data_IF_506163383740
#
_entry.id   IF_506163383740
#
_cell.length_a   1.000
_cell.length_b   1.000
_cell.length_c   1.000
_cell.angle_alpha   90.00
_cell.angle_beta   90.00
_cell.angle_gamma   90.00
#
_symmetry.space_group_name_H-M   'P 1'
#
loop_
_entity.id
_entity.type
_entity.pdbx_description
1 polymer ?
#
# COMPACT_ATOMS: atom_id res chain seq x y z
N UNK A 1 11.44 12.85 -8.16
CA UNK A 1 10.26 12.21 -6.69
C UNK A 1 10.93 11.73 -5.63
N UNK A 2 11.44 10.30 -6.14
CA UNK A 2 11.32 9.36 -4.69
C UNK A 2 12.91 9.90 -4.16
N UNK A 3 13.64 10.53 -4.74
CA UNK A 3 14.83 10.90 -4.10
C UNK A 3 14.96 12.61 -3.65
N UNK A 4 14.00 12.87 -3.62
CA UNK A 4 13.71 14.67 -3.46
C UNK A 4 12.70 14.67 -2.27
N UNK A 5 11.90 13.52 -1.74
CA UNK A 5 11.04 13.14 -0.78
C UNK A 5 11.56 12.44 0.66
N UNK A 6 11.73 12.81 1.15
CA UNK A 6 12.22 12.03 2.53
C UNK A 6 11.57 10.85 2.80
N UNK A 7 10.74 10.51 1.83
CA UNK A 7 9.61 9.32 2.66
C UNK A 7 9.79 7.91 2.72
N UNK A 8 9.18 7.42 3.21
CA UNK A 8 9.60 5.81 3.76
C UNK A 8 8.80 5.25 2.10
N UNK A 9 9.26 3.94 1.85
CA UNK A 9 8.83 3.52 0.69
C UNK A 9 7.41 3.19 0.46
N UNK A 10 6.56 2.54 1.58
CA UNK A 10 5.41 2.34 1.97
C UNK A 10 4.41 3.52 2.08
N UNK A 11 5.04 4.85 2.64
CA UNK A 11 4.41 5.93 2.10
C UNK A 11 4.48 6.59 1.14
N UNK A 12 5.17 6.71 0.13
CA UNK A 12 5.45 7.28 -1.04
C UNK A 12 4.28 6.50 -2.15
N UNK A 13 4.44 4.46 -1.81
CA UNK A 13 3.57 3.84 -2.85
C UNK A 13 2.20 4.12 -2.91
N UNK A 14 1.56 4.13 -1.28
CA UNK A 14 0.59 4.77 -0.70
C UNK A 14 0.36 5.66 -1.77
N UNK A 15 0.81 7.04 -1.66
CA UNK A 15 0.54 8.45 -2.03
C UNK A 15 0.54 7.90 -4.12
N UNK A 16 1.81 7.19 -4.14
CA UNK A 16 1.05 7.35 -5.61
C UNK A 16 0.00 6.09 -6.20
N UNK A 17 -0.48 5.50 -5.84
CA UNK A 17 -1.97 4.89 -5.65
C UNK A 17 -3.14 5.43 -5.54
N UNK A 18 -3.03 6.82 -4.49
CA UNK A 18 -4.05 7.52 -4.00
C UNK A 18 -4.36 8.67 -5.18
N UNK A 19 -2.65 9.22 -6.23
CA UNK A 19 -2.72 9.86 -6.75
C UNK A 19 -2.90 9.14 -8.05
N UNK A 20 -2.72 7.82 -8.24
CA UNK A 20 -3.30 6.93 -9.73
C UNK A 20 -4.79 7.31 -9.99
N UNK A 21 -5.60 7.16 -8.48
CA UNK A 21 -6.70 7.10 -8.41
C UNK A 21 -7.26 8.58 -9.41
N UNK A 22 -7.04 9.59 -8.65
CA UNK A 22 -7.07 10.71 -9.02
C UNK A 22 -7.16 11.37 -10.81
N UNK A 23 -6.24 10.54 -11.44
CA UNK A 23 -5.85 10.85 -13.02
C UNK A 23 -4.32 12.00 -12.47
N UNK A 24 -3.35 12.08 -11.25
CA UNK A 24 -2.57 13.14 -11.19
C UNK A 24 -1.13 12.58 -11.27
N UNK A 25 -0.72 10.97 -11.32
CA UNK A 25 0.12 10.80 -11.56
C UNK A 25 0.63 9.83 -12.57
N UNK A 26 1.62 9.85 -13.45
CA UNK A 26 2.36 9.02 -13.91
C UNK A 26 3.73 8.43 -13.60
N UNK A 27 3.87 7.09 -14.37
CA UNK A 27 5.00 6.88 -14.43
C UNK A 27 5.67 6.36 -15.72
N UNK A 28 6.83 6.68 -16.11
CA UNK A 28 7.28 6.84 -17.26
C UNK A 28 9.05 6.64 -17.07
N UNK A 29 10.29 5.96 -17.53
CA UNK A 29 11.30 5.43 -17.26
C UNK A 29 11.69 5.06 -15.45
N UNK A 30 11.03 4.90 -15.11
CA UNK A 30 11.09 4.71 -13.72
C UNK A 30 10.76 5.82 -12.83
N UNK A 31 10.67 6.82 -13.32
CA UNK A 31 10.01 8.10 -12.72
C UNK A 31 8.75 8.40 -12.82
N UNK A 32 8.61 8.39 -11.42
CA UNK A 32 6.77 9.31 -10.94
C UNK A 32 6.30 10.93 -11.43
N UNK A 33 6.10 11.22 -12.32
CA UNK A 33 5.59 13.03 -12.51
C UNK A 33 4.52 12.72 -12.74
N UNK A 34 3.71 14.01 -11.79
CA UNK A 34 2.46 14.78 -12.18
C UNK A 34 2.05 14.30 -13.11
N UNK A 35 0.86 14.38 -13.90
CA UNK A 35 -0.11 14.24 -15.04
C UNK A 35 -1.16 13.23 -14.95
N UNK A 36 -1.93 13.44 -16.07
CA UNK A 36 -2.50 12.09 -16.67
C UNK A 36 -1.82 10.67 -17.00
N UNK A 37 -2.62 9.97 -15.60
CA UNK A 37 -2.34 8.27 -15.30
C UNK A 37 -1.77 7.65 -16.02
N UNK A 38 -1.02 6.61 -16.36
CA UNK A 38 -0.88 5.53 -17.44
C UNK A 38 -1.07 4.31 -16.11
N UNK A 39 -1.53 4.58 -14.91
CA UNK A 39 -1.09 3.58 -13.99
C UNK A 39 -1.94 2.74 -13.55
N UNK A 40 -3.94 3.77 -14.09
CA UNK A 40 -4.83 3.39 -13.61
C UNK A 40 -5.51 1.23 -14.03
N UNK A 41 -4.80 0.76 -14.98
CA UNK A 41 -5.32 -0.68 -15.27
C UNK A 41 -4.17 -1.19 -13.95
N UNK A 42 -3.06 -1.17 -13.80
CA UNK A 42 -2.15 -1.71 -12.74
C UNK A 42 -2.11 -1.49 -11.81
N UNK A 43 -2.41 -0.56 -11.09
CA UNK A 43 -2.81 -0.59 -9.97
C UNK A 43 -4.38 -1.19 -9.20
N UNK A 44 -5.39 -0.51 -10.60
CA UNK A 44 -6.14 -1.16 -10.13
C UNK A 44 -6.88 -2.24 -10.37
N UNK A 45 -5.88 -3.13 -10.76
CA UNK A 45 -5.78 -4.63 -10.67
C UNK A 45 -5.90 -5.35 -9.74
N UNK A 46 -4.37 -4.89 -9.62
CA UNK A 46 -4.06 -5.08 -7.69
C UNK A 46 -4.97 -4.44 -6.84
N UNK A 47 -5.52 -3.47 -6.87
CA UNK A 47 -6.74 -2.99 -5.75
C UNK A 47 -7.67 -4.12 -5.55
N UNK A 48 -8.03 -4.75 -7.04
CA UNK A 48 -9.22 -5.82 -6.87
C UNK A 48 -8.57 -7.49 -6.17
N UNK A 49 -7.21 -6.93 -6.50
CA UNK A 49 -6.90 -8.98 -5.60
C UNK A 49 -7.05 -8.57 -4.38
N UNK A 50 -5.89 -7.59 -3.51
CA UNK A 50 -6.45 -7.28 -2.71
C UNK A 50 -7.41 -7.01 -2.34
N UNK A 51 -8.51 -6.29 -2.87
CA UNK A 51 -10.03 -6.25 -2.12
C UNK A 51 -10.32 -7.75 -1.72
N UNK A 52 -10.34 -8.65 -2.46
CA UNK A 52 -11.11 -9.91 -2.58
C UNK A 52 -10.11 -10.80 -1.65
N UNK A 53 -9.18 -10.39 -1.29
CA UNK A 53 -8.22 -11.21 -0.20
C UNK A 53 -8.81 -10.66 1.11
N UNK A 54 -8.97 -9.63 1.29
CA UNK A 54 -9.67 -8.68 2.25
C UNK A 54 -10.99 -9.00 2.52
N UNK A 55 -12.23 -9.04 1.61
CA UNK A 55 -13.18 -9.39 1.21
C UNK A 55 -13.68 -10.78 2.30
N UNK A 56 -12.81 -12.07 1.52
CA UNK A 56 -12.96 -13.42 2.39
C UNK A 56 -12.17 -13.47 3.82
N UNK A 57 -10.74 -12.70 4.15
CA UNK A 57 -10.37 -13.11 5.31
C UNK A 57 -10.87 -12.48 5.80
N UNK A 58 -12.05 -11.13 5.84
CA UNK A 58 -11.85 -10.24 6.69
C UNK A 58 -11.00 -9.30 6.97
N UNK A 59 -10.57 -9.67 8.67
CA UNK A 59 -9.36 -8.70 9.13
C UNK A 59 -8.15 -9.87 9.19
N UNK A 60 -7.02 -9.06 8.75
CA UNK A 60 -5.49 -9.79 8.71
C UNK A 60 -4.49 -8.41 8.86
N UNK A 61 -3.28 -9.14 9.09
CA UNK A 61 -2.37 -7.85 9.57
C UNK A 61 -1.48 -7.80 7.63
N UNK A 62 -1.15 -6.50 7.91
CA UNK A 62 -0.64 -6.12 6.33
C UNK A 62 0.29 -6.95 6.05
N UNK A 63 1.41 -7.24 6.72
CA UNK A 63 2.37 -7.98 7.02
C UNK A 63 2.06 -9.28 5.78
N UNK A 64 0.87 -10.29 5.87
CA UNK A 64 0.74 -11.50 5.09
C UNK A 64 -0.15 -11.03 3.67
N UNK A 65 -1.08 -9.59 3.66
CA UNK A 65 -1.78 -9.58 2.69
C UNK A 65 -0.68 -9.51 0.92
N UNK A 66 0.14 -9.21 0.95
CA UNK A 66 1.33 -8.94 -0.34
C UNK A 66 1.52 -10.82 -0.65
N UNK A 67 1.67 -11.62 0.80
CA UNK A 67 1.93 -12.83 0.38
C UNK A 67 0.69 -13.78 -0.12
N UNK A 68 -0.53 -13.61 0.53
CA UNK A 68 -1.49 -13.92 -0.01
C UNK A 68 -2.10 -13.81 -1.45
N UNK A 69 -1.76 -12.24 -1.46
CA UNK A 69 -2.19 -11.89 -3.24
C UNK A 69 -1.12 -12.19 -4.34
N UNK A 70 0.28 -12.45 -3.71
CA UNK A 70 1.23 -12.95 -4.79
C UNK A 70 2.11 -11.55 -5.50
N UNK A 71 1.82 -10.74 -5.09
CA UNK A 71 2.18 -9.12 -5.09
C UNK A 71 3.21 -8.52 -4.49
N UNK A 72 3.82 -7.42 -5.14
CA UNK A 72 5.30 -6.84 -4.74
C UNK A 72 4.36 -5.96 -3.10
N UNK A 73 5.46 -5.78 -2.39
CA UNK A 73 5.31 -4.93 -1.33
C UNK A 73 4.54 -3.11 -1.44
N UNK A 74 5.05 -2.79 -3.03
CA UNK A 74 5.65 -1.80 -3.57
C UNK A 74 3.97 -1.57 -4.24
N UNK A 75 3.52 -2.30 -4.94
CA UNK A 75 2.78 -2.87 -5.28
C UNK A 75 1.12 -3.09 -4.84
N UNK A 76 1.56 -3.65 -3.63
CA UNK A 76 0.27 -3.63 -1.91
C UNK A 76 0.01 -2.23 -1.78
N UNK A 77 1.18 -1.50 -1.46
CA UNK A 77 1.04 -0.06 -0.93
C UNK A 77 0.50 0.85 -2.11
N UNK A 78 0.46 1.21 -3.43
CA UNK A 78 0.15 1.44 -4.08
C UNK A 78 -1.53 0.81 -4.32
N UNK A 79 -1.77 -0.30 -4.19
CA UNK A 79 -3.51 -0.55 -3.82
C UNK A 79 -3.89 -0.74 -2.75
N UNK A 80 -3.62 -0.31 -1.63
CA UNK A 80 -4.22 0.37 -0.40
C UNK A 80 -4.13 1.98 -0.60
N UNK A 81 -3.21 2.59 -1.10
CA UNK A 81 -3.69 3.81 -1.65
C UNK A 81 -5.12 4.11 -2.35
N UNK A 82 -4.87 3.47 -3.48
CA UNK A 82 -5.76 3.30 -4.43
C UNK A 82 -7.18 2.95 -3.62
N UNK A 83 -7.27 2.01 -2.61
CA UNK A 83 -8.46 1.85 -1.98
C UNK A 83 -9.18 2.47 -1.14
N UNK A 84 -8.20 3.32 -0.19
CA UNK A 84 -7.61 4.45 0.45
C UNK A 84 -8.76 5.09 0.24
N UNK A 85 -8.45 5.63 -1.02
CA UNK A 85 -8.96 7.26 -2.66
C UNK A 85 -10.46 6.59 -2.03
N UNK A 86 -10.85 5.30 -2.53
CA UNK A 86 -12.43 5.00 -2.70
C UNK A 86 -13.32 4.89 -1.75
N UNK A 87 -12.43 4.56 -0.35
CA UNK A 87 -12.97 4.81 1.14
C UNK A 87 -13.29 3.50 1.37
N UNK A 88 -12.81 2.18 0.87
CA UNK A 88 -12.98 1.06 0.87
C UNK A 88 -12.22 0.33 1.62
N UNK A 89 -11.42 1.20 2.64
CA UNK A 89 -10.35 0.30 3.21
C UNK A 89 -10.34 1.34 4.93
N UNK A 90 -10.30 0.64 5.72
CA UNK A 90 -10.00 1.29 6.85
C UNK A 90 -8.46 0.58 7.83
N UNK A 91 -7.83 1.47 8.39
CA UNK A 91 -7.17 0.50 9.55
C UNK A 91 -7.58 1.01 10.96
N UNK A 92 -7.30 -0.46 11.77
CA UNK A 92 -7.05 0.12 13.26
C UNK A 92 -5.72 -0.75 13.40
N UNK A 93 -5.17 0.02 14.74
CA UNK A 93 -4.29 0.13 15.60
C UNK A 93 -4.19 -1.54 16.01
N UNK A 94 -3.38 -2.36 15.76
CA UNK A 94 -2.87 -3.77 16.20
C UNK A 94 -2.26 -3.52 17.87
N UNK A 95 -2.56 -4.56 18.55
CA UNK A 95 -1.68 -4.43 19.74
C UNK A 95 -0.52 -4.94 19.32
N UNK A 96 0.48 -4.42 19.57
CA UNK A 96 2.32 -5.24 18.86
C UNK A 96 2.47 -6.86 19.91
N UNK A 97 2.00 -7.57 18.88
CA UNK A 97 1.88 -8.85 19.27
C UNK A 97 3.21 -9.98 19.65
N UNK A 98 4.33 -9.13 20.25
CA UNK A 98 5.30 -9.29 21.22
C UNK A 98 5.70 -8.78 22.16
N UNK A 99 5.23 -8.54 23.12
CA UNK A 99 6.25 -8.21 24.02
C UNK A 99 7.54 -8.63 24.14
N UNK A 100 8.21 -7.16 24.17
CA UNK A 100 10.04 -7.03 24.13
C UNK A 100 10.43 -8.05 25.52
N UNK A 101 10.11 -8.17 26.18
CA UNK A 101 11.12 -8.87 27.45
C UNK A 101 12.50 -8.82 27.35
N UNK A 102 12.70 -7.63 27.96
CA UNK A 102 14.05 -7.52 29.10
C UNK A 102 14.62 -8.28 30.16
N UNK A 103 15.26 -8.96 30.42
CA UNK A 103 15.59 -9.57 31.86
C UNK A 103 16.76 -8.72 32.21
N UNK A 104 16.82 -8.53 33.28
CA UNK A 104 17.67 -8.38 34.02
C UNK A 104 17.93 -8.80 35.57
N UNK A 105 19.58 -9.25 35.92
CA UNK A 105 19.97 -10.12 36.80
C UNK A 105 19.18 -8.96 38.26
N UNK A 106 18.90 -9.41 39.19
CA UNK A 106 19.11 -8.48 40.99
C UNK A 106 20.50 -8.23 41.19
#
# INVERSE_FOLDING_TARGET
LMKEVNLKDEEFFTAIGWLARENKVREENSTFMLGETNLTSRIGETAGKVWKVLESVGEIDMEYVPKLTGVSEEEFFAAVGWLAREGKIKTKKAKPRKPRLKLGLK
#
